data_IF_746492568397
#
_entry.id   IF_746492568397
#
_cell.length_a   1.000
_cell.length_b   1.000
_cell.length_c   1.000
_cell.angle_alpha   90.00
_cell.angle_beta   90.00
_cell.angle_gamma   90.00
#
_symmetry.space_group_name_H-M   'P 1'
#
loop_
_entity.id
_entity.type
_entity.pdbx_description
1 polymer ?
#
# COMPACT_ATOMS: atom_id res chain seq x y z
N UNK A 1 0.21 -10.54 3.57
CA UNK A 1 -0.31 -9.77 4.43
C UNK A 1 -1.69 -9.70 4.68
N UNK A 2 -1.97 -10.89 5.27
CA UNK A 2 -3.69 -10.81 5.83
C UNK A 2 -3.80 -10.88 7.46
N UNK A 3 -3.12 -10.26 7.73
CA UNK A 3 -3.45 -10.24 9.40
C UNK A 3 -4.06 -9.03 10.04
N UNK A 4 -3.51 -7.46 9.12
CA UNK A 4 -3.93 -6.71 9.66
C UNK A 4 -2.66 -5.56 9.58
N UNK A 5 -3.14 -4.40 10.22
CA UNK A 5 -1.91 -3.27 10.44
C UNK A 5 -1.02 -3.45 11.75
N UNK A 6 -0.07 -3.80 12.25
CA UNK A 6 0.45 -4.33 13.36
C UNK A 6 0.87 -2.37 13.91
N UNK A 7 0.69 -2.34 15.33
CA UNK A 7 1.39 -1.23 15.32
C UNK A 7 2.41 -0.74 15.27
N UNK A 8 3.27 -1.26 15.69
CA UNK A 8 5.02 -1.08 14.99
C UNK A 8 4.67 -0.98 13.40
N UNK A 9 4.29 -1.28 12.27
CA UNK A 9 4.13 -0.70 11.18
C UNK A 9 3.75 0.70 11.17
N UNK A 10 2.02 1.34 11.98
CA UNK A 10 2.02 2.34 12.10
C UNK A 10 3.16 3.57 12.65
N UNK A 11 3.51 2.86 13.92
CA UNK A 11 4.52 4.21 14.31
C UNK A 11 5.71 4.19 13.35
N UNK A 12 6.30 2.98 12.31
CA UNK A 12 7.18 3.21 11.22
C UNK A 12 6.56 4.13 10.07
N UNK A 13 5.28 4.17 9.92
CA UNK A 13 4.74 4.99 9.23
C UNK A 13 4.64 6.53 9.72
N UNK A 14 4.17 6.62 10.59
CA UNK A 14 4.41 7.93 11.05
C UNK A 14 5.52 8.80 11.26
N UNK A 15 6.70 7.91 11.32
CA UNK A 15 8.01 8.65 11.91
C UNK A 15 8.69 8.79 9.97
N UNK A 16 8.11 7.82 8.70
CA UNK A 16 8.52 8.27 7.59
C UNK A 16 8.25 9.44 7.32
N UNK A 17 6.74 10.10 8.00
CA UNK A 17 6.09 11.37 7.72
C UNK A 17 6.63 12.57 9.04
N UNK A 18 7.78 12.22 9.59
CA UNK A 18 8.17 13.13 10.53
C UNK A 18 7.37 13.12 11.83
N UNK A 19 6.40 12.60 12.44
CA UNK A 19 5.64 12.19 13.25
C UNK A 19 6.15 11.21 14.50
N UNK A 20 6.42 11.64 15.63
CA UNK A 20 6.31 11.04 16.67
C UNK A 20 5.21 10.92 17.15
N UNK A 21 4.91 9.54 17.63
CA UNK A 21 3.98 9.31 18.02
C UNK A 21 3.95 8.16 19.18
N UNK A 22 3.03 7.78 20.21
CA UNK A 22 2.89 7.33 21.40
C UNK A 22 2.64 5.57 20.95
N UNK A 23 3.38 4.58 21.49
CA UNK A 23 2.62 3.18 21.13
C UNK A 23 1.51 3.05 21.11
N UNK A 24 0.57 3.62 22.59
CA UNK A 24 -1.29 3.88 22.58
C UNK A 24 -1.82 4.34 21.53
N UNK A 25 -0.88 5.39 20.97
CA UNK A 25 -2.01 5.89 19.91
C UNK A 25 -1.43 5.09 18.21
N UNK A 26 -0.22 4.38 18.25
CA UNK A 26 -0.11 3.21 17.26
C UNK A 26 -1.12 2.27 17.46
N UNK A 27 -1.13 1.85 18.43
CA UNK A 27 -2.27 0.53 18.60
C UNK A 27 -3.99 1.05 18.75
N UNK A 28 -4.03 2.38 18.58
CA UNK A 28 -4.92 2.98 17.88
C UNK A 28 -5.29 2.80 16.94
N UNK A 29 -4.17 3.26 15.68
CA UNK A 29 -4.04 3.89 14.36
C UNK A 29 -4.40 2.22 13.68
N UNK A 30 -3.85 1.20 14.36
CA UNK A 30 -3.60 -0.41 14.23
C UNK A 30 -5.01 -1.39 13.78
N UNK A 31 -5.63 -0.65 15.35
CA UNK A 31 -7.08 -1.18 15.87
C UNK A 31 -8.22 -1.01 14.86
N UNK A 32 -7.59 0.39 14.65
CA UNK A 32 -8.92 1.50 13.81
C UNK A 32 -8.35 1.11 12.09
N UNK A 33 -7.55 0.84 11.76
CA UNK A 33 -7.35 0.48 10.15
C UNK A 33 -7.31 -1.00 9.47
N UNK A 34 -6.70 -2.08 10.42
CA UNK A 34 -7.42 -3.13 10.27
C UNK A 34 -8.34 -3.69 9.55
N UNK A 35 -9.23 -3.16 10.08
CA UNK A 35 -11.12 -3.90 9.06
C UNK A 35 -10.45 -3.26 7.66
N UNK A 36 -9.68 -2.37 7.17
CA UNK A 36 -9.84 -1.78 5.79
C UNK A 36 -8.20 -2.20 5.31
N UNK A 37 -7.73 -2.76 5.80
CA UNK A 37 -6.28 -3.57 5.07
C UNK A 37 -7.03 -5.20 4.63
N UNK A 38 -7.76 -5.25 6.12
CA UNK A 38 -8.42 -7.12 5.44
C UNK A 38 -9.27 -6.91 4.60
N UNK A 39 -10.24 -5.46 4.60
CA UNK A 39 -11.09 -5.46 3.31
C UNK A 39 -10.62 -5.56 1.82
N UNK A 40 -9.36 -4.53 1.89
CA UNK A 40 -8.17 -4.67 0.61
C UNK A 40 -7.74 -5.54 0.43
N UNK A 41 -6.92 -6.40 0.92
CA UNK A 41 -6.34 -7.65 1.21
C UNK A 41 -6.84 -8.53 -0.14
N UNK A 42 -8.56 -8.84 -0.16
CA UNK A 42 -8.97 -9.22 -1.21
C UNK A 42 -9.22 -9.51 -2.69
N UNK A 43 -8.63 -7.93 -3.15
CA UNK A 43 -8.26 -7.67 -4.20
C UNK A 43 -6.80 -6.74 -4.88
N UNK A 44 -5.92 -7.38 -3.59
CA UNK A 44 -4.85 -7.19 -3.38
C UNK A 44 -4.02 -8.70 -4.04
N UNK A 45 -2.93 -7.73 -5.09
CA UNK A 45 -2.81 -8.68 -6.60
C UNK A 45 -3.97 -9.17 -7.80
N UNK A 46 -4.94 -8.56 -7.20
CA UNK A 46 -5.54 -8.46 -8.64
C UNK A 46 -5.98 -7.00 -9.25
N UNK A 47 -5.30 -5.61 -8.98
CA UNK A 47 -5.66 -4.67 -9.15
C UNK A 47 -4.52 -4.37 -10.80
N UNK A 48 -5.36 -3.31 -11.46
CA UNK A 48 -4.92 -3.63 -12.87
C UNK A 48 -3.57 -2.89 -12.67
N UNK A 49 -2.74 -1.99 -11.59
CA UNK A 49 -1.70 -1.80 -11.43
C UNK A 49 -0.59 -2.38 -10.87
N UNK A 50 -0.99 -3.67 -10.24
CA UNK A 50 0.21 -4.48 -9.86
C UNK A 50 0.47 -4.93 -10.58
N UNK A 51 1.43 -4.36 -11.94
CA UNK A 51 2.40 -4.88 -12.59
C UNK A 51 3.38 -4.73 -11.53
N UNK A 52 4.73 -5.44 -11.76
CA UNK A 52 5.34 -5.27 -11.37
C UNK A 52 6.09 -3.95 -11.59
N UNK A 53 6.95 -2.79 -10.82
CA UNK A 53 7.26 -1.81 -11.36
C UNK A 53 8.41 -1.89 -12.71
N UNK A 54 9.21 -2.74 -13.26
CA UNK A 54 9.31 -2.88 -14.73
C UNK A 54 8.18 -3.24 -15.79
N UNK A 55 7.29 -4.00 -15.41
CA UNK A 55 6.23 -3.98 -16.25
C UNK A 55 5.26 -3.59 -16.59
N UNK A 56 5.28 -2.34 -15.67
CA UNK A 56 4.32 -1.10 -15.99
C UNK A 56 4.49 -0.14 -16.13
N UNK A 57 5.94 0.18 -16.53
CA UNK A 57 6.74 0.82 -17.39
C UNK A 57 6.83 0.11 -18.42
N UNK A 58 7.33 -0.88 -18.71
CA UNK A 58 6.76 -2.16 -20.49
C UNK A 58 5.75 -1.25 -21.14
N UNK A 59 4.45 -1.62 -20.35
CA UNK A 59 3.03 -1.77 -20.61
C UNK A 59 2.90 -0.40 -21.39
N UNK A 60 2.99 1.28 -20.21
CA UNK A 60 3.01 2.28 -20.52
C UNK A 60 3.91 2.57 -22.24
N UNK A 61 5.33 2.20 -22.01
CA UNK A 61 6.42 2.38 -23.64
C UNK A 61 5.51 1.97 -24.35
N UNK A 62 4.84 0.42 -24.64
CA UNK A 62 4.03 0.10 -25.55
C UNK A 62 3.07 0.75 -25.75
N UNK A 63 2.09 0.97 -25.05
CA UNK A 63 0.93 2.02 -25.42
C UNK A 63 1.24 3.23 -25.93
N UNK A 64 2.63 3.87 -25.45
CA UNK A 64 2.88 5.19 -26.42
C UNK A 64 3.18 4.63 -27.38
N UNK A 65 4.06 4.10 -27.93
CA UNK A 65 4.62 3.42 -29.07
C UNK A 65 3.25 3.31 -29.98
N UNK A 66 2.00 2.74 -29.63
CA UNK A 66 0.99 2.40 -30.26
C UNK A 66 0.05 3.81 -30.60
N UNK A 67 0.38 4.75 -29.42
CA UNK A 67 -0.56 5.65 -30.51
C UNK A 67 0.53 7.24 -31.14
N UNK A 68 1.13 6.60 -31.60
CA UNK A 68 2.44 7.43 -31.98
C UNK A 68 2.69 6.52 -33.48
N UNK A 69 1.70 5.56 -34.29
CA UNK A 69 1.35 5.56 -35.89
C UNK A 69 0.42 5.88 -36.35
#
# INVERSE_FOLDING_TARGET
>A
MTDGLLAEDAAATARTAGLEITEATAARIATALTPAFKGFSVIAGTLPLDLEPATFQLVQNTARAEDGK
#
